data_IF_136323031605
#
_entry.id   IF_136323031605
#
_cell.length_a   1.000
_cell.length_b   1.000
_cell.length_c   1.000
_cell.angle_alpha   90.00
_cell.angle_beta   90.00
_cell.angle_gamma   90.00
#
_symmetry.space_group_name_H-M   'P 1'
#
loop_
_entity.id
_entity.type
_entity.pdbx_description
1 polymer ?
#
# COMPACT_ATOMS: atom_id res chain seq x y z
N UNK A 1 -0.07 -6.72 14.85
CA UNK A 1 -0.65 -5.95 13.87
C UNK A 1 -1.32 -4.66 14.22
N UNK A 2 -1.27 -3.55 13.79
CA UNK A 2 -1.56 -2.19 13.58
C UNK A 2 -2.19 -1.70 11.90
N UNK A 3 -3.48 -1.18 12.24
CA UNK A 3 -4.12 -0.60 10.90
C UNK A 3 -4.63 0.79 11.64
N UNK A 4 -4.15 1.57 11.13
CA UNK A 4 -3.74 3.06 11.30
C UNK A 4 -4.76 3.62 10.46
N UNK A 5 -5.77 4.23 10.42
CA UNK A 5 -6.95 5.04 9.50
C UNK A 5 -6.68 6.47 10.12
N UNK A 6 -6.34 6.85 8.52
CA UNK A 6 -6.17 8.96 8.53
C UNK A 6 -7.51 9.73 8.40
N UNK A 7 -7.92 10.62 9.37
CA UNK A 7 -9.29 11.02 8.83
C UNK A 7 -8.77 12.17 7.92
N UNK A 8 -7.41 12.43 7.58
CA UNK A 8 -7.64 13.58 6.35
C UNK A 8 -7.55 12.84 5.38
N UNK A 9 -7.99 11.88 4.90
CA UNK A 9 -8.13 10.90 3.52
C UNK A 9 -9.64 10.78 3.90
N UNK A 10 -10.49 10.69 4.76
CA UNK A 10 -12.14 10.66 4.94
C UNK A 10 -12.20 12.17 4.63
N UNK A 11 -11.85 13.45 4.87
CA UNK A 11 -12.25 14.10 5.36
C UNK A 11 -11.94 14.38 3.56
N UNK A 12 -11.28 14.27 2.58
CA UNK A 12 -11.49 14.24 1.25
C UNK A 12 -12.34 13.34 0.24
N UNK A 13 -12.98 12.10 1.12
CA UNK A 13 -13.68 11.23 0.82
C UNK A 13 -12.73 9.85 -0.24
N UNK A 14 -11.50 9.81 0.65
CA UNK A 14 -11.05 8.72 -0.03
C UNK A 14 -10.90 7.77 0.59
N UNK A 15 -11.56 6.04 -0.17
CA UNK A 15 -11.17 5.39 0.77
C UNK A 15 -10.48 4.35 0.11
N UNK A 16 -10.22 3.43 0.55
CA UNK A 16 -9.87 2.94 2.05
C UNK A 16 -9.12 4.05 2.77
N UNK A 17 -9.33 4.72 3.59
CA UNK A 17 -8.29 5.80 4.37
C UNK A 17 -7.82 5.25 5.69
N UNK A 18 -6.17 4.47 4.80
CA UNK A 18 -5.24 3.45 6.02
C UNK A 18 -4.55 4.42 5.35
N UNK A 19 -3.99 4.94 6.78
CA UNK A 19 -2.28 5.23 6.94
C UNK A 19 -1.53 4.10 6.50
N UNK A 20 -0.62 4.15 5.32
CA UNK A 20 -0.04 3.14 4.87
C UNK A 20 1.17 2.98 5.77
N UNK A 21 1.83 3.77 5.93
CA UNK A 21 3.20 3.72 6.89
C UNK A 21 3.23 3.68 8.10
N UNK A 22 2.05 3.91 8.78
CA UNK A 22 2.15 3.62 10.20
C UNK A 22 1.67 2.22 10.27
N UNK A 23 0.59 1.60 9.49
CA UNK A 23 -0.02 0.39 9.44
C UNK A 23 1.13 -0.84 9.49
N UNK A 24 0.83 -2.56 10.14
CA UNK A 24 2.06 -3.00 10.12
C UNK A 24 1.86 -4.04 10.55
N UNK A 25 2.44 -5.31 10.20
CA UNK A 25 2.41 -6.28 11.53
C UNK A 25 3.81 -6.64 11.54
N UNK A 26 4.17 -7.16 12.99
CA UNK A 26 5.19 -7.51 13.53
C UNK A 26 5.52 -9.12 12.39
N UNK A 27 6.95 -9.09 12.48
CA UNK A 27 7.62 -10.21 11.59
C UNK A 27 6.70 -10.52 10.09
N UNK A 28 6.62 -9.90 9.60
CA UNK A 28 5.83 -9.94 8.23
C UNK A 28 6.26 -10.27 6.82
N UNK A 29 7.78 -10.70 7.20
CA UNK A 29 8.48 -11.65 6.61
C UNK A 29 8.23 -12.79 6.72
N UNK A 30 7.20 -13.46 7.50
CA UNK A 30 7.27 -15.39 7.64
C UNK A 30 5.58 -15.19 7.36
N UNK A 31 5.21 -14.47 6.45
CA UNK A 31 3.70 -14.16 6.30
C UNK A 31 3.53 -14.02 4.39
N UNK A 32 4.75 -13.58 4.21
CA UNK A 32 4.52 -13.70 2.51
C UNK A 32 5.62 -14.25 1.96
N UNK A 33 5.37 -15.15 0.81
CA UNK A 33 6.42 -15.95 -0.14
C UNK A 33 7.40 -14.60 0.02
N UNK A 34 8.83 -15.08 -0.12
CA UNK A 34 10.21 -14.12 0.07
C UNK A 34 10.00 -13.38 -1.47
N UNK A 35 9.61 -13.67 -2.35
CA UNK A 35 9.67 -12.97 -3.72
C UNK A 35 8.71 -12.05 -3.79
N UNK A 36 7.68 -12.21 -3.31
CA UNK A 36 6.45 -11.24 -3.20
C UNK A 36 6.44 -10.10 -1.63
N UNK A 37 7.56 -10.92 -0.73
CA UNK A 37 8.10 -9.87 0.43
C UNK A 37 8.71 -8.48 -0.09
N UNK A 38 10.20 -9.11 -1.14
CA UNK A 38 10.75 -8.23 -1.56
C UNK A 38 10.34 -7.13 -2.23
N UNK A 39 8.87 -7.33 -3.26
CA UNK A 39 8.06 -6.69 -4.16
C UNK A 39 7.13 -5.47 -3.08
N UNK A 40 6.68 -6.06 -2.07
CA UNK A 40 5.93 -5.51 -1.05
C UNK A 40 6.87 -4.31 -0.24
N UNK A 41 7.71 -4.85 -0.20
CA UNK A 41 8.83 -3.84 0.88
C UNK A 41 9.23 -2.15 -0.68
N UNK A 42 9.44 -2.70 -1.77
CA UNK A 42 9.46 -2.09 -3.02
C UNK A 42 8.28 -0.80 -2.96
N UNK A 43 7.35 -1.70 -2.94
CA UNK A 43 5.76 -0.77 -3.11
C UNK A 43 5.64 -0.22 -1.67
N UNK A 44 6.07 -0.52 -0.71
CA UNK A 44 5.77 0.42 0.63
C UNK A 44 7.06 1.35 0.73
N UNK A 45 8.25 1.34 0.55
CA UNK A 45 9.14 2.35 0.08
C UNK A 45 8.57 3.44 -0.50
N UNK A 46 8.03 3.30 -2.27
CA UNK A 46 7.89 4.01 -3.00
C UNK A 46 6.51 4.78 -1.97
N UNK A 47 5.56 4.52 -1.95
CA UNK A 47 4.25 5.24 -1.15
C UNK A 47 4.77 5.97 0.05
N UNK A 48 5.63 5.18 0.62
CA UNK A 48 6.58 6.38 2.08
C UNK A 48 7.27 7.75 1.37
N UNK A 49 7.46 7.34 0.36
CA UNK A 49 7.99 8.64 -0.36
C UNK A 49 7.08 10.05 -0.91
N UNK A 50 5.99 9.43 -0.62
CA UNK A 50 4.70 10.59 -0.86
C UNK A 50 3.78 11.05 0.30
N UNK A 51 3.08 12.05 0.13
CA UNK A 51 2.32 12.61 1.03
C UNK A 51 1.40 11.51 1.37
N UNK A 52 0.72 10.92 2.07
CA UNK A 52 -0.42 9.98 2.34
C UNK A 52 -1.03 9.74 1.77
N UNK A 53 -1.78 11.31 1.00
CA UNK A 53 -3.00 11.39 0.23
C UNK A 53 -2.85 10.68 -1.44
N UNK A 54 -1.48 11.38 -1.66
CA UNK A 54 -1.06 11.16 -2.78
C UNK A 54 -0.52 9.96 -3.14
N UNK A 55 0.18 9.11 -2.08
CA UNK A 55 0.40 7.53 -1.52
C UNK A 55 -1.07 6.89 -1.82
N UNK A 56 -2.19 7.00 -1.58
CA UNK A 56 -3.14 6.39 -0.95
C UNK A 56 -4.31 6.61 -2.92
N UNK A 57 -3.96 8.00 -3.23
CA UNK A 57 -4.70 7.95 -4.71
C UNK A 57 -4.02 6.97 -5.96
N UNK A 58 -2.31 7.04 -5.95
CA UNK A 58 -1.75 6.03 -6.87
C UNK A 58 -1.98 4.72 -7.08
N UNK A 59 -1.86 4.50 -5.17
CA UNK A 59 -2.38 2.83 -4.45
C UNK A 59 -3.26 2.74 -5.34
N UNK A 60 -4.55 3.00 -5.00
CA UNK A 60 -6.35 3.11 -5.47
C UNK A 60 -6.01 3.21 -7.56
N UNK A 61 -5.51 4.21 -7.82
CA UNK A 61 -5.29 3.97 -9.50
C UNK A 61 -4.44 2.72 -9.83
N UNK A 62 -3.31 2.75 -9.50
CA UNK A 62 -3.01 0.92 -9.53
C UNK A 62 -3.72 -0.24 -9.34
N UNK A 63 -4.40 -0.18 -8.46
CA UNK A 63 -5.15 -1.54 -7.79
C UNK A 63 -6.18 -1.48 -8.96
N UNK A 64 -6.87 -0.21 -9.53
CA UNK A 64 -7.67 -0.18 -9.95
C UNK A 64 -7.43 -0.86 -11.34
N UNK A 65 -5.93 -0.40 -11.93
CA UNK A 65 -5.30 -0.50 -13.20
C UNK A 65 -5.07 -2.15 -13.49
N UNK A 66 -5.50 -3.14 -12.57
CA UNK A 66 -4.65 -4.09 -12.47
C UNK A 66 -6.25 -5.42 -11.84
N UNK A 67 -5.83 -6.43 -12.31
CA UNK A 67 -6.63 -7.47 -11.66
C UNK A 67 -6.94 -8.43 -10.14
N UNK A 68 -5.34 -7.94 -10.03
CA UNK A 68 -4.86 -8.62 -8.95
C UNK A 68 -4.02 -8.34 -8.31
N UNK A 69 -3.93 -8.77 -7.08
CA UNK A 69 -2.51 -7.85 -6.43
C UNK A 69 -1.06 -8.52 -6.85
N UNK A 70 -1.27 -10.14 -7.02
CA UNK A 70 -0.17 -10.73 -7.57
C UNK A 70 0.16 -10.02 -9.01
N UNK A 71 -0.55 -9.26 -9.80
CA UNK A 71 -0.20 -9.05 -10.79
C UNK A 71 0.18 -7.72 -10.47
N UNK A 72 -0.17 -7.30 -9.52
CA UNK A 72 -0.13 -5.15 -9.16
C UNK A 72 1.38 -5.55 -8.67
N UNK A 73 1.86 -6.73 -7.78
CA UNK A 73 3.40 -6.78 -7.56
C UNK A 73 4.52 -7.09 -8.72
N UNK A 74 4.00 -7.77 -9.57
CA UNK A 74 4.49 -8.32 -10.37
C UNK A 74 4.97 -6.82 -11.65
N UNK A 75 3.65 -6.54 -11.95
CA UNK A 75 3.67 -5.80 -13.37
C UNK A 75 4.37 -4.21 -12.04
N UNK A 76 4.25 -3.96 -11.01
CA UNK A 76 5.35 -2.48 -10.18
C UNK A 76 4.15 -1.18 -10.46
N UNK A 77 4.07 -0.37 -9.51
CA UNK A 77 3.42 0.98 -9.72
C UNK A 77 4.08 1.38 -10.70
N UNK A 78 2.42 2.38 -11.62
CA UNK A 78 3.23 2.94 -12.54
C UNK A 78 2.59 4.24 -11.98
#
# INVERSE_FOLDING_TARGET
MELHLDRSLVEKRLYPAIHIQQSGTRREDLLYHPEEWARVQLLRKTMAALPPLEAMEQLINNLHATKSNAELLLAGLR
#
